data_IF_978266545406
#
_entry.id   IF_978266545406
#
_cell.length_a   1.000
_cell.length_b   1.000
_cell.length_c   1.000
_cell.angle_alpha   90.00
_cell.angle_beta   90.00
_cell.angle_gamma   90.00
#
_symmetry.space_group_name_H-M   'P 1'
#
loop_
_entity.id
_entity.type
_entity.pdbx_description
1 polymer ?
#
# COMPACT_ATOMS: atom_id res chain seq x y z
N UNK A 1 -7.00 19.35 13.11
CA UNK A 1 -7.41 19.15 12.27
C UNK A 1 -8.84 19.55 11.77
N UNK A 2 -10.18 20.15 12.87
CA UNK A 2 -11.40 20.19 12.00
C UNK A 2 -11.56 21.71 11.60
N UNK A 3 -12.08 21.38 10.25
CA UNK A 3 -12.09 22.24 9.31
C UNK A 3 -11.01 23.08 8.68
N UNK A 4 -9.95 21.86 8.56
CA UNK A 4 -8.86 22.27 7.82
C UNK A 4 -8.56 21.77 6.59
N UNK A 5 -7.76 21.71 5.39
CA UNK A 5 -7.54 21.49 4.80
C UNK A 5 -6.77 20.25 4.55
N UNK A 6 -7.12 18.73 4.62
CA UNK A 6 -6.27 17.31 4.24
C UNK A 6 -6.24 17.16 3.03
N UNK A 7 -4.53 16.81 2.79
CA UNK A 7 -4.39 16.14 1.52
C UNK A 7 -4.81 14.37 1.35
N UNK A 8 -5.22 14.09 0.32
CA UNK A 8 -5.65 12.64 0.03
C UNK A 8 -5.13 12.51 -1.21
N UNK A 9 -5.29 11.26 -1.81
CA UNK A 9 -5.60 10.64 -3.40
C UNK A 9 -7.12 10.59 -3.56
N UNK A 10 -6.93 10.31 -4.81
CA UNK A 10 -8.00 9.77 -5.03
C UNK A 10 -9.13 8.91 -4.90
N UNK A 11 -10.49 8.81 -4.54
CA UNK A 11 -11.00 7.48 -3.67
C UNK A 11 -10.74 6.07 -4.69
N UNK A 12 -10.68 5.13 -3.54
CA UNK A 12 -9.98 3.97 -3.80
C UNK A 12 -8.78 3.62 -3.97
N UNK A 13 -7.99 4.57 -3.69
CA UNK A 13 -6.25 4.67 -3.33
C UNK A 13 -6.22 4.10 -2.12
N UNK A 14 -4.65 3.56 -1.99
CA UNK A 14 -4.50 2.60 -0.42
C UNK A 14 -4.42 4.04 0.25
N UNK A 15 -3.94 5.18 -0.28
CA UNK A 15 -3.65 6.75 0.44
C UNK A 15 -4.69 7.03 0.98
N UNK A 16 -6.15 7.37 0.17
CA UNK A 16 -7.30 7.61 0.32
C UNK A 16 -7.47 6.83 1.80
N UNK A 17 -7.63 5.26 1.15
CA UNK A 17 -8.05 4.18 2.74
C UNK A 17 -7.12 4.85 3.97
N UNK A 18 -6.06 5.31 3.95
CA UNK A 18 -5.10 5.62 4.95
C UNK A 18 -5.80 6.83 5.58
N UNK A 19 -5.99 7.81 5.15
CA UNK A 19 -6.56 8.87 5.34
C UNK A 19 -7.42 8.61 6.20
N UNK A 20 -8.61 7.77 5.54
CA UNK A 20 -9.80 7.99 6.54
C UNK A 20 -9.66 7.38 7.94
N UNK A 21 -8.71 6.32 8.02
CA UNK A 21 -8.43 5.26 8.95
C UNK A 21 -8.00 6.48 9.75
N UNK A 22 -7.06 7.28 9.45
CA UNK A 22 -6.05 8.24 10.26
C UNK A 22 -6.97 9.22 10.88
N UNK A 23 -7.99 9.76 10.24
CA UNK A 23 -9.05 10.73 10.95
C UNK A 23 -9.98 9.90 11.76
N UNK A 24 -10.10 8.62 11.63
CA UNK A 24 -11.22 7.96 12.71
C UNK A 24 -10.03 7.79 14.01
N UNK A 25 -8.97 7.48 13.63
CA UNK A 25 -7.93 7.11 15.07
C UNK A 25 -7.47 8.56 15.53
N UNK A 26 -7.91 9.29 15.00
CA UNK A 26 -7.71 10.42 15.76
C UNK A 26 -9.44 11.41 16.30
N UNK A 27 -10.27 10.68 15.77
CA UNK A 27 -12.00 11.03 16.41
C UNK A 27 -12.57 12.08 15.68
N UNK A 28 -11.69 11.68 14.62
CA UNK A 28 -12.62 12.24 13.30
C UNK A 28 -13.59 11.72 12.22
N UNK A 29 -14.27 12.42 11.39
CA UNK A 29 -14.56 12.21 10.33
C UNK A 29 -14.42 12.52 8.87
N UNK A 30 -14.50 12.22 7.44
CA UNK A 30 -14.49 13.03 6.73
C UNK A 30 -14.76 14.31 6.71
N UNK A 31 -16.18 14.69 7.07
CA UNK A 31 -17.19 15.87 7.43
C UNK A 31 -16.55 16.45 8.23
N UNK A 32 -15.20 16.43 9.39
CA UNK A 32 -14.75 17.56 10.20
C UNK A 32 -13.94 18.05 9.45
N UNK A 33 -13.01 17.19 8.08
CA UNK A 33 -11.94 18.13 7.52
C UNK A 33 -12.63 18.21 6.57
N UNK A 34 -11.23 19.40 5.48
CA UNK A 34 -11.89 19.24 3.79
C UNK A 34 -10.93 19.02 2.82
N UNK A 35 -10.95 17.93 2.86
CA UNK A 35 -10.73 16.82 1.87
C UNK A 35 -9.98 17.69 0.56
N UNK A 36 -8.78 17.61 -0.04
CA UNK A 36 -8.19 17.77 -1.32
C UNK A 36 -7.74 17.22 -1.97
N UNK A 37 -7.70 16.39 -3.20
CA UNK A 37 -7.67 15.03 -3.59
C UNK A 37 -5.79 15.71 -4.23
N UNK A 38 -5.37 15.08 -4.58
CA UNK A 38 -3.96 15.69 -5.40
C UNK A 38 -3.56 14.17 -5.52
N UNK A 39 -2.80 14.71 -6.46
CA UNK A 39 -1.92 13.51 -7.58
C UNK A 39 -1.21 12.29 -6.75
N UNK A 40 -0.67 12.47 -5.92
CA UNK A 40 0.21 11.21 -5.04
C UNK A 40 0.85 11.59 -4.21
N UNK A 41 1.88 10.71 -3.80
CA UNK A 41 2.33 10.96 -2.37
C UNK A 41 3.36 12.18 -2.26
N UNK A 42 3.61 12.21 -3.22
CA UNK A 42 5.12 13.39 -4.11
C UNK A 42 4.17 14.64 -3.61
N UNK A 43 2.87 14.93 -4.52
CA UNK A 43 1.98 15.89 -4.57
C UNK A 43 1.55 16.23 -3.28
N UNK A 44 1.60 15.32 -2.54
CA UNK A 44 1.16 15.72 -0.86
C UNK A 44 2.22 16.06 -0.03
N UNK A 45 3.72 15.51 -0.09
CA UNK A 45 4.53 16.05 0.43
C UNK A 45 4.77 17.76 0.04
N UNK A 46 4.88 17.86 -1.18
CA UNK A 46 4.56 18.94 -1.70
C UNK A 46 3.78 20.26 -1.20
N UNK A 47 1.99 19.58 -1.12
CA UNK A 47 2.23 20.54 -0.88
C UNK A 47 1.62 20.62 1.20
N UNK A 48 1.79 19.57 1.39
CA UNK A 48 2.26 20.05 3.01
C UNK A 48 3.73 21.02 3.55
N UNK A 49 4.68 20.86 2.73
CA UNK A 49 5.40 21.85 2.61
C UNK A 49 5.59 23.01 2.31
N UNK A 50 4.78 23.60 1.42
CA UNK A 50 4.24 24.60 0.88
C UNK A 50 3.03 24.88 1.43
N UNK A 51 2.52 24.62 2.56
CA UNK A 51 1.76 25.26 3.35
C UNK A 51 -0.15 25.22 2.70
N UNK A 52 -0.01 24.50 1.63
CA UNK A 52 -1.16 24.20 0.74
C UNK A 52 -2.35 23.45 1.69
N UNK A 53 -1.68 22.26 2.39
CA UNK A 53 -2.57 21.61 3.23
C UNK A 53 -2.20 21.61 4.76
N UNK A 54 -2.45 21.83 5.37
CA UNK A 54 -2.23 21.42 7.09
C UNK A 54 -1.73 19.77 7.17
N UNK A 55 -2.20 18.66 6.84
CA UNK A 55 -1.99 17.62 7.23
C UNK A 55 -2.24 16.79 5.84
N UNK A 56 -1.20 15.21 5.41
CA UNK A 56 -1.84 14.56 4.48
C UNK A 56 -1.62 12.83 4.83
N UNK A 57 -2.03 12.17 4.01
CA UNK A 57 -1.46 11.03 4.25
C UNK A 57 -0.26 10.76 3.07
N UNK A 58 0.38 9.89 3.62
CA UNK A 58 1.30 9.83 2.59
C UNK A 58 2.28 8.08 2.78
N UNK A 59 2.39 7.50 1.86
CA UNK A 59 3.27 6.29 1.92
C UNK A 59 4.87 6.57 1.18
N UNK A 60 5.74 5.66 2.49
CA UNK A 60 7.20 4.99 2.13
C UNK A 60 7.27 5.08 0.84
N UNK A 61 8.72 6.11 0.25
CA UNK A 61 9.14 6.29 0.79
C UNK A 61 9.28 7.94 0.97
N UNK A 62 8.03 8.34 0.22
CA UNK A 62 8.09 9.66 0.50
C UNK A 62 7.72 10.71 1.62
N UNK A 63 7.31 10.25 2.75
CA UNK A 63 6.99 10.85 4.14
C UNK A 63 8.10 10.50 4.79
N UNK A 64 9.12 10.14 4.73
CA UNK A 64 10.63 10.37 4.80
C UNK A 64 11.31 12.02 4.52
N UNK A 65 10.87 12.24 3.65
CA UNK A 65 11.21 13.84 2.97
C UNK A 65 10.78 14.82 4.28
N UNK A 66 9.71 14.46 5.14
CA UNK A 66 8.81 15.02 5.61
C UNK A 66 9.12 15.61 7.23
N UNK A 67 10.08 14.13 7.57
CA UNK A 67 10.48 13.92 9.17
C UNK A 67 12.19 14.98 8.96
N UNK A 68 12.32 15.15 8.20
CA UNK A 68 13.56 16.37 7.86
C UNK A 68 12.97 18.05 8.16
N UNK A 69 11.74 18.16 8.20
CA UNK A 69 11.39 19.21 7.33
C UNK A 69 10.66 19.93 8.70
N UNK A 70 10.59 18.92 10.07
CA UNK A 70 9.37 19.37 10.83
C UNK A 70 8.14 18.77 10.67
N UNK A 71 8.08 18.02 9.74
CA UNK A 71 6.96 17.43 10.05
C UNK A 71 6.59 15.79 11.01
N UNK A 72 5.40 15.56 11.76
CA UNK A 72 5.41 14.47 12.21
C UNK A 72 3.93 13.45 11.85
N UNK A 73 4.38 12.41 12.10
CA UNK A 73 3.40 11.50 12.51
C UNK A 73 2.69 11.37 13.00
N UNK A 74 1.27 11.78 12.82
CA UNK A 74 -0.23 11.96 13.51
C UNK A 74 -0.22 10.30 13.84
N UNK A 75 -0.99 9.80 13.14
CA UNK A 75 -0.90 8.05 12.54
C UNK A 75 -0.74 7.12 12.02
N UNK A 76 -0.76 5.91 12.09
CA UNK A 76 -0.34 4.87 11.58
C UNK A 76 -1.11 3.83 11.16
N UNK A 77 -1.27 3.05 10.00
CA UNK A 77 -2.10 2.58 9.49
C UNK A 77 -1.55 1.02 9.24
N UNK A 78 -0.76 0.82 9.53
CA UNK A 78 0.35 -0.58 9.65
C UNK A 78 -0.48 -1.38 10.60
N UNK A 79 -1.23 -0.91 11.59
CA UNK A 79 -1.72 -2.26 12.27
C UNK A 79 -3.45 -3.01 11.85
N UNK A 80 -3.77 -1.85 10.40
CA UNK A 80 -4.93 -2.49 9.52
C UNK A 80 -4.78 -3.37 8.40
N UNK A 81 -5.71 -4.57 8.61
CA UNK A 81 -5.59 -5.64 7.39
C UNK A 81 -5.94 -4.62 6.17
N UNK A 82 -5.08 -4.72 5.30
CA UNK A 82 -4.87 -4.31 4.05
C UNK A 82 -4.14 -5.04 3.12
N UNK A 83 -5.02 -5.58 1.89
CA UNK A 83 -4.49 -6.05 0.98
C UNK A 83 -4.04 -5.13 0.09
N UNK A 84 -2.58 -4.46 -0.34
CA UNK A 84 -2.44 -3.81 -1.37
C UNK A 84 -1.70 -3.89 -2.64
N UNK A 85 -1.02 -4.95 -2.67
CA UNK A 85 -0.36 -5.55 -3.85
C UNK A 85 -0.93 -6.52 -3.92
N UNK A 86 -1.19 -6.88 -5.47
CA UNK A 86 -1.69 -8.05 -6.02
C UNK A 86 -1.60 -8.39 -7.34
N UNK A 87 -0.87 -9.76 -8.21
CA UNK A 87 -1.16 -10.08 -9.64
C UNK A 87 -2.75 -10.32 -10.30
N UNK A 88 -2.60 -9.06 -10.91
CA UNK A 88 -3.96 -8.90 -11.65
C UNK A 88 -4.18 -9.54 -13.15
N UNK A 89 -4.54 -10.30 -13.34
CA UNK A 89 -5.19 -10.87 -14.40
C UNK A 89 -6.38 -10.67 -15.02
N UNK A 90 -6.89 -10.50 -16.20
CA UNK A 90 -8.21 -10.80 -16.65
C UNK A 90 -8.58 -12.08 -16.56
N UNK A 91 -9.67 -12.36 -16.23
CA UNK A 91 -10.90 -13.79 -16.09
C UNK A 91 -10.47 -14.34 -17.43
N UNK A 92 -11.36 -13.67 -18.31
CA UNK A 92 -11.48 -14.67 -19.64
C UNK A 92 -10.24 -15.05 -20.29
N UNK A 93 -8.71 -14.49 -19.91
CA UNK A 93 -7.12 -15.25 -19.95
C UNK A 93 -6.80 -16.15 -19.03
N UNK A 94 -7.19 -16.50 -18.25
CA UNK A 94 -6.80 -17.24 -17.03
C UNK A 94 -6.23 -18.86 -17.35
N UNK A 95 -6.96 -19.45 -18.60
CA UNK A 95 -6.89 -20.39 -18.87
C UNK A 95 -5.83 -20.55 -20.14
N UNK A 96 -5.83 -19.71 -20.85
CA UNK A 96 -4.56 -19.57 -21.79
C UNK A 96 -3.43 -19.18 -20.91
N UNK A 97 -3.22 -18.70 -20.15
CA UNK A 97 -2.19 -18.04 -19.03
C UNK A 97 -1.94 -18.99 -17.58
N UNK A 98 -2.29 -19.86 -17.74
CA UNK A 98 -2.54 -21.35 -16.46
C UNK A 98 -1.11 -21.66 -16.58
N UNK A 99 -0.50 -22.24 -17.46
CA UNK A 99 0.40 -22.76 -17.67
C UNK A 99 2.04 -21.61 -17.10
N UNK A 100 1.78 -20.57 -17.17
CA UNK A 100 2.64 -19.45 -16.81
C UNK A 100 2.80 -18.86 -14.99
N UNK A 101 1.50 -19.16 -14.78
CA UNK A 101 1.28 -18.67 -13.63
C UNK A 101 2.21 -19.00 -12.40
N UNK A 102 2.55 -20.66 -12.36
CA UNK A 102 3.07 -21.13 -11.35
C UNK A 102 4.78 -20.66 -11.68
N UNK A 103 5.14 -20.75 -12.82
CA UNK A 103 6.75 -19.72 -12.66
C UNK A 103 6.72 -18.35 -12.90
N UNK A 104 5.86 -17.62 -13.02
CA UNK A 104 5.89 -16.40 -12.52
C UNK A 104 5.87 -15.88 -11.15
N UNK A 105 5.07 -16.94 -10.63
CA UNK A 105 4.85 -16.74 -8.68
C UNK A 105 5.99 -16.92 -8.07
N UNK A 106 7.39 -17.85 -8.63
CA UNK A 106 7.94 -18.78 -8.10
C UNK A 106 8.88 -17.54 -8.12
N UNK A 107 8.95 -16.92 -9.25
CA UNK A 107 10.48 -15.61 -9.92
C UNK A 107 10.13 -14.91 -8.94
N UNK A 108 8.67 -14.36 -8.73
CA UNK A 108 8.17 -13.23 -7.61
C UNK A 108 8.65 -13.43 -6.42
N UNK A 109 8.23 -14.69 -5.85
CA UNK A 109 8.61 -15.37 -4.73
C UNK A 109 10.19 -15.55 -4.69
N UNK A 110 11.28 -15.45 -5.83
CA UNK A 110 12.68 -15.72 -5.12
C UNK A 110 13.26 -14.31 -5.51
N UNK A 111 12.51 -13.06 -5.88
CA UNK A 111 12.57 -11.51 -5.76
C UNK A 111 12.46 -11.50 -3.85
N UNK A 112 10.95 -11.80 -3.59
CA UNK A 112 10.53 -10.94 -2.42
C UNK A 112 11.48 -12.58 -1.13
N UNK A 113 12.17 -12.97 -1.26
CA UNK A 113 13.07 -13.58 -0.61
C UNK A 113 14.50 -12.97 -0.86
N UNK A 114 15.24 -12.41 -2.14
CA UNK A 114 16.13 -11.99 -2.40
C UNK A 114 16.13 -10.83 -1.20
N UNK A 115 14.67 -9.80 -1.38
CA UNK A 115 14.88 -9.10 -0.78
C UNK A 115 14.87 -8.64 0.89
N UNK A 116 14.66 -9.80 1.70
CA UNK A 116 14.69 -10.33 2.93
C UNK A 116 16.39 -10.84 3.11
N UNK A 117 17.00 -11.74 2.02
CA UNK A 117 18.01 -12.40 2.24
C UNK A 117 19.14 -11.29 1.72
N UNK A 118 19.32 -10.76 1.31
CA UNK A 118 20.48 -10.08 0.34
C UNK A 118 20.20 -8.72 0.53
N UNK A 119 20.63 -7.82 1.83
CA UNK A 119 20.15 -6.16 2.02
C UNK A 119 21.23 -5.68 1.66
N UNK A 120 22.59 -5.78 0.97
CA UNK A 120 23.24 -4.69 0.23
C UNK A 120 22.94 -5.16 -1.12
N UNK A 121 22.59 -6.08 -1.67
CA UNK A 121 21.53 -5.96 -3.24
C UNK A 121 20.45 -4.88 -3.30
N UNK A 122 19.28 -5.07 -2.34
CA UNK A 122 18.19 -4.25 -2.16
C UNK A 122 18.71 -3.17 -1.65
N UNK A 123 19.61 -2.60 -1.02
CA UNK A 123 19.53 -1.32 -0.89
C UNK A 123 20.12 -0.96 -2.66
N UNK A 124 20.88 -1.17 -3.47
CA UNK A 124 20.66 -0.81 -4.93
C UNK A 124 19.97 -0.99 -5.68
N UNK A 125 19.30 -1.83 -5.71
CA UNK A 125 17.97 -1.84 -5.96
C UNK A 125 16.64 -0.81 -5.80
N UNK A 126 16.41 -0.15 -4.29
CA UNK A 126 15.80 0.59 -3.83
C UNK A 126 16.10 2.20 -4.55
N UNK A 127 18.07 2.67 -4.65
CA UNK A 127 18.66 3.46 -4.82
C UNK A 127 18.41 3.54 -7.06
N UNK A 128 18.46 2.64 -7.22
CA UNK A 128 18.06 2.23 -8.62
C UNK A 128 16.59 3.00 -9.13
N UNK A 129 15.68 2.34 -8.68
CA UNK A 129 14.40 2.52 -8.80
C UNK A 129 13.38 3.56 -8.27
N UNK A 130 13.69 4.36 -7.04
CA UNK A 130 13.73 5.37 -6.33
C UNK A 130 14.16 6.71 -7.17
N UNK A 131 15.68 6.42 -7.67
CA UNK A 131 16.41 7.35 -7.75
C UNK A 131 17.05 8.44 -7.13
N UNK A 132 16.94 7.98 -6.15
CA UNK A 132 17.89 8.36 -4.25
C UNK A 132 19.14 8.16 -4.22
N UNK A 133 20.25 8.90 -3.74
CA UNK A 133 21.20 8.63 -3.65
C UNK A 133 21.65 9.08 -1.89
N UNK A 134 20.71 8.99 -1.17
CA UNK A 134 20.81 9.20 0.40
C UNK A 134 20.57 8.24 0.82
N UNK A 135 22.10 7.63 1.65
CA UNK A 135 22.11 6.23 2.08
C UNK A 135 21.16 6.03 3.60
N UNK A 136 20.44 7.02 4.46
CA UNK A 136 19.68 6.87 5.21
C UNK A 136 18.07 7.00 4.49
N UNK A 137 17.45 7.63 3.69
CA UNK A 137 16.78 7.52 3.17
C UNK A 137 16.32 5.79 2.35
N UNK A 138 17.35 5.33 1.71
CA UNK A 138 17.54 3.78 1.30
C UNK A 138 17.21 3.05 2.18
N UNK A 139 18.19 3.14 3.59
CA UNK A 139 18.15 2.02 4.25
C UNK A 139 16.89 2.45 5.09
N UNK A 140 16.52 2.78 5.36
CA UNK A 140 15.09 3.32 5.70
C UNK A 140 13.82 3.06 5.17
N UNK A 141 13.83 2.99 3.99
CA UNK A 141 13.14 2.50 2.99
C UNK A 141 12.75 1.01 2.99
N UNK A 142 14.29 0.19 2.72
CA UNK A 142 14.78 -1.14 3.23
C UNK A 142 14.04 -1.47 4.42
N UNK A 143 14.31 -0.80 5.43
CA UNK A 143 13.61 -1.39 6.75
C UNK A 143 11.87 -1.26 6.90
N UNK A 144 11.36 -0.03 6.45
CA UNK A 144 10.15 -0.20 6.54
C UNK A 144 9.84 -1.12 6.15
N UNK A 145 9.61 -1.44 4.41
CA UNK A 145 9.25 -2.43 3.71
C UNK A 145 9.59 -4.03 4.52
N UNK A 146 10.62 -4.15 5.56
CA UNK A 146 11.32 -5.38 5.62
C UNK A 146 10.16 -6.34 7.03
N UNK A 147 9.56 -4.85 7.64
CA UNK A 147 8.83 -4.87 8.73
C UNK A 147 7.35 -5.09 8.04
N UNK A 148 6.69 -4.07 7.35
CA UNK A 148 5.07 -3.86 6.58
C UNK A 148 4.96 -5.44 5.80
N UNK A 149 5.79 -5.69 5.45
CA UNK A 149 6.06 -7.78 5.12
C UNK A 149 5.32 -7.40 3.73
N UNK A 150 6.66 -7.98 2.71
CA UNK A 150 5.89 -8.69 1.84
C UNK A 150 5.55 -10.38 2.29
N UNK A 151 4.55 -10.89 1.91
CA UNK A 151 3.87 -12.31 2.48
C UNK A 151 4.93 -13.03 1.29
N UNK A 152 6.07 -14.09 1.78
CA UNK A 152 6.75 -14.80 1.23
C UNK A 152 6.17 -16.21 0.55
N UNK A 153 4.86 -16.51 0.92
CA UNK A 153 4.07 -17.68 0.60
C UNK A 153 2.90 -17.15 -0.25
N UNK A 154 3.54 -15.80 -0.91
CA UNK A 154 2.24 -14.90 -1.72
C UNK A 154 0.58 -15.12 -1.39
N UNK A 155 0.13 -15.33 -0.36
CA UNK A 155 -1.25 -15.94 -0.10
C UNK A 155 -1.89 -14.28 0.02
N UNK A 156 -3.18 -14.30 -0.58
CA UNK A 156 -4.01 -12.89 -0.33
C UNK A 156 -4.13 -12.67 0.66
N UNK A 157 -4.12 -12.02 1.39
CA UNK A 157 -4.90 -11.63 3.37
C UNK A 157 -6.54 -11.36 2.74
N UNK A 158 -7.23 -12.25 3.50
CA UNK A 158 -8.91 -11.79 2.73
C UNK A 158 -8.93 -11.33 4.09
N UNK A 159 -8.56 -10.66 5.51
CA UNK A 159 -9.09 -10.15 6.07
C UNK A 159 -8.28 -8.35 5.74
N UNK A 160 -7.45 -8.24 5.07
CA UNK A 160 -6.93 -7.35 4.66
C UNK A 160 -7.97 -7.24 3.21
N UNK A 161 -8.69 -8.07 2.25
CA UNK A 161 -9.29 -7.90 1.43
C UNK A 161 -10.50 -7.13 2.03
N UNK A 162 -11.29 -7.83 2.67
CA UNK A 162 -12.52 -7.39 3.32
C UNK A 162 -12.41 -5.51 4.05
N UNK A 163 -11.26 -5.43 4.49
CA UNK A 163 -10.92 -4.41 4.80
C UNK A 163 -11.57 -3.25 3.92
N UNK A 164 -10.98 -4.05 2.49
CA UNK A 164 -10.84 -2.98 1.19
C UNK A 164 -12.89 -3.01 0.98
N UNK A 165 -12.79 -3.85 1.05
CA UNK A 165 -14.85 -3.71 0.85
C UNK A 165 -15.44 -2.95 1.74
N UNK A 166 -15.13 -3.26 3.17
CA UNK A 166 -15.69 -2.27 4.01
C UNK A 166 -15.91 -0.88 3.64
N UNK A 167 -14.13 -0.40 3.42
CA UNK A 167 -13.99 0.71 3.02
C UNK A 167 -14.59 1.47 1.67
N UNK A 168 -14.78 0.36 0.60
CA UNK A 168 -15.92 0.58 -0.65
C UNK A 168 -17.05 0.59 -0.17
N UNK A 169 -17.86 0.37 0.69
CA UNK A 169 -18.84 0.05 1.48
C UNK A 169 -19.14 1.31 1.58
N UNK A 170 -18.43 2.38 1.97
CA UNK A 170 -18.99 3.63 2.19
C UNK A 170 -19.29 4.57 0.98
N UNK A 171 -18.91 4.50 0.14
CA UNK A 171 -19.13 4.66 -1.26
C UNK A 171 -20.11 3.88 -2.61
N UNK A 172 -20.14 2.83 -2.26
CA UNK A 172 -20.29 1.67 -3.23
C UNK A 172 -21.16 0.68 -2.35
N UNK A 173 -22.21 0.68 -1.77
CA UNK A 173 -22.92 -0.01 -0.83
C UNK A 173 -23.24 -1.18 -1.58
N UNK A 174 -23.30 -1.72 -2.86
CA UNK A 174 -23.06 -2.58 -3.28
C UNK A 174 -21.54 -4.29 -2.80
N UNK A 175 -21.00 -3.40 -2.43
CA UNK A 175 -20.03 -4.16 -2.07
C UNK A 175 -20.17 -4.88 -0.46
N UNK A 176 -20.93 -4.13 0.30
CA UNK A 176 -21.74 -5.07 1.70
C UNK A 176 -22.08 -6.41 1.11
N UNK A 177 -22.39 -6.95 0.18
CA UNK A 177 -22.87 -7.91 -0.01
C UNK A 177 -21.85 -8.79 -1.05
N UNK A 178 -20.65 -8.29 -1.42
CA UNK A 178 -19.62 -8.72 -1.71
C UNK A 178 -18.45 -9.65 -0.73
N UNK A 179 -17.95 -11.02 -1.09
CA UNK A 179 -17.89 -11.65 -0.09
C UNK A 179 -15.98 -11.82 -1.05
N UNK A 180 -14.72 -11.66 -0.01
CA UNK A 180 -13.12 -11.70 -0.78
C UNK A 180 -13.11 -12.53 -1.40
N UNK A 181 -13.68 -13.86 -1.55
CA UNK A 181 -13.39 -14.84 -2.35
C UNK A 181 -13.77 -15.01 -3.47
N UNK A 182 -14.70 -13.83 -4.41
CA UNK A 182 -14.82 -13.26 -5.58
C UNK A 182 -13.86 -12.51 -6.33
N UNK A 183 -12.91 -12.06 -5.92
CA UNK A 183 -11.91 -10.90 -6.11
C UNK A 183 -10.61 -11.86 -6.26
N UNK A 184 -10.20 -12.38 -6.08
CA UNK A 184 -9.17 -13.77 -6.22
C UNK A 184 -9.49 -15.16 -6.44
N UNK A 185 -7.95 -15.65 -6.84
CA UNK A 185 -7.47 -16.82 -6.89
C UNK A 185 -6.27 -17.07 -6.53
N UNK A 186 -6.67 -18.37 -5.64
CA UNK A 186 -5.40 -18.26 -4.84
C UNK A 186 -4.51 -19.97 -5.16
N UNK A 187 -5.14 -20.56 -6.16
CA UNK A 187 -4.89 -22.10 -6.82
C UNK A 187 -3.42 -22.33 -7.19
N UNK A 188 -3.14 -21.14 -7.77
CA UNK A 188 -1.84 -21.61 -8.76
C UNK A 188 -0.74 -20.67 -7.10
N UNK A 189 -1.38 -20.13 -6.31
CA UNK A 189 -0.09 -20.26 -5.37
C UNK A 189 -0.13 -21.01 -4.09
N UNK A 190 -1.26 -21.35 -3.76
CA UNK A 190 -0.91 -23.04 -3.27
C UNK A 190 -0.58 -24.15 -3.63
N UNK A 191 -0.49 -24.05 -4.74
CA UNK A 191 0.19 -24.88 -6.15
C UNK A 191 1.79 -24.69 -6.05
N UNK A 192 1.82 -24.05 -6.18
CA UNK A 192 3.42 -23.18 -5.80
C UNK A 192 3.87 -23.69 -4.40
N UNK A 193 3.05 -23.88 -3.38
CA UNK A 193 2.93 -23.40 -1.89
C UNK A 193 3.24 -25.12 -1.64
N UNK A 194 2.54 -26.09 -2.50
CA UNK A 194 2.38 -27.57 -2.44
C UNK A 194 3.59 -28.54 -2.71
N UNK A 195 3.89 -27.83 -3.89
CA UNK A 195 5.26 -28.11 -4.70
C UNK A 195 6.80 -27.80 -3.43
N UNK A 196 7.16 -28.69 -3.36
CA UNK A 196 8.35 -29.14 -2.23
C UNK A 196 9.50 -29.48 -2.85
#
# INVERSE_FOLDING_TARGET
LKGKIVGTERPGSPVAYGTLVALRKLGLTPKDVQLRILGGSAQIVAALQTGQIVAGASSPPANFLLDRTGFHSMATTLDQPYQNVGLIVRRGRMDELAGRMVPLLRAVRAGIDRYYNDKAFTLKVIAKYTKENDPDFIDRTYEFYRKAGFRRDLMISEPGFQGILDFLAETMPETKKAAPAQFFDDRFVRQLNSAK
#
